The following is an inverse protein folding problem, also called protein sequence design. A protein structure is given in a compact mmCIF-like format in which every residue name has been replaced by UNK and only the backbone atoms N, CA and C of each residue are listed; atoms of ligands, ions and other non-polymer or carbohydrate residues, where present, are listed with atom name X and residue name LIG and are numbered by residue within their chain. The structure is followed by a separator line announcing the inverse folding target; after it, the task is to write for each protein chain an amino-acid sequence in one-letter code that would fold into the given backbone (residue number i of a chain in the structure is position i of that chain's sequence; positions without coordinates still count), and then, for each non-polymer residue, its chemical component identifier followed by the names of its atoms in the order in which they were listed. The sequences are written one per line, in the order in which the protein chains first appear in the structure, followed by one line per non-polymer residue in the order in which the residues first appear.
data_IF_786337779516
#
_entry.id   IF_786337779516
#
_cell.length_a   1.000
_cell.length_b   1.000
_cell.length_c   1.000
_cell.angle_alpha   90.00
_cell.angle_beta   90.00
_cell.angle_gamma   90.00
#
_symmetry.space_group_name_H-M   'P 1'
#
loop_
_entity.id
_entity.type
_entity.pdbx_description
1 polymer ?
#
# COMPACT_ATOMS: atom_id res chain seq x y z
N UNK A 1 -9.96 -10.07 28.63
CA UNK A 1 -9.68 -9.36 27.63
C UNK A 1 -8.46 -9.71 27.69
N UNK A 2 -7.46 -9.20 26.40
CA UNK A 2 -5.93 -9.56 26.64
C UNK A 2 -5.42 -7.98 26.81
N UNK A 3 -4.54 -7.82 27.39
CA UNK A 3 -3.90 -6.86 28.08
C UNK A 3 -2.77 -6.56 26.82
N UNK A 4 -3.14 -5.55 25.41
CA UNK A 4 -2.24 -5.47 24.73
C UNK A 4 -1.35 -4.82 24.87
N UNK A 5 -0.71 -4.87 25.55
CA UNK A 5 0.60 -3.84 26.92
C UNK A 5 1.27 -5.25 26.98
N UNK A 6 1.21 -6.43 27.03
CA UNK A 6 2.02 -7.38 27.09
C UNK A 6 2.40 -8.24 25.93
N UNK A 7 3.76 -7.66 25.50
CA UNK A 7 4.02 -8.21 23.70
C UNK A 7 3.93 -9.91 23.57
N UNK A 8 3.82 -10.73 24.67
CA UNK A 8 4.00 -12.23 24.66
C UNK A 8 2.54 -12.65 24.18
N UNK A 9 1.52 -11.80 24.25
CA UNK A 9 0.06 -12.08 24.12
C UNK A 9 -0.23 -11.33 22.70
N UNK A 10 0.83 -10.87 22.06
CA UNK A 10 0.53 -10.42 20.45
C UNK A 10 0.25 -11.16 19.32
N UNK A 11 0.61 -12.96 19.15
CA UNK A 11 -0.32 -13.78 18.32
C UNK A 11 -1.85 -14.06 18.99
N UNK A 12 -2.16 -13.97 19.94
CA UNK A 12 -3.60 -14.53 20.68
C UNK A 12 -4.33 -13.18 19.40
N UNK A 13 -3.57 -11.84 19.54
CA UNK A 13 -4.47 -11.07 19.48
C UNK A 13 -4.65 -10.17 18.21
N UNK A 14 -3.58 -11.20 17.23
CA UNK A 14 -3.50 -11.06 15.55
C UNK A 14 -5.10 -11.90 15.06
N UNK A 15 -5.49 -11.09 13.88
CA UNK A 15 -6.48 -12.04 13.37
C UNK A 15 -5.48 -13.15 12.28
N UNK A 16 -6.49 -13.87 12.89
CA UNK A 16 -5.63 -15.41 12.67
C UNK A 16 -6.21 -16.28 10.86
N UNK A 17 -7.51 -14.91 10.37
CA UNK A 17 -8.03 -15.66 9.52
C UNK A 17 -7.21 -14.50 8.25
N UNK A 18 -6.63 -13.36 8.29
CA UNK A 18 -5.63 -12.43 8.13
C UNK A 18 -4.42 -13.12 8.06
N UNK A 19 -3.96 -14.10 7.99
CA UNK A 19 -3.09 -14.79 7.76
C UNK A 19 -1.59 -14.68 7.27
N UNK A 20 -1.22 -13.65 8.48
CA UNK A 20 -0.33 -12.58 8.41
C UNK A 20 1.04 -13.45 8.80
N UNK A 21 2.62 -13.30 8.17
CA UNK A 21 3.85 -13.87 8.95
C UNK A 21 3.95 -13.59 10.10
N UNK A 22 4.16 -14.29 11.15
CA UNK A 22 4.84 -14.11 11.97
C UNK A 22 5.04 -12.73 12.55
N UNK A 23 6.53 -12.11 11.67
CA UNK A 23 7.08 -11.01 11.60
C UNK A 23 6.41 -9.93 11.33
N UNK A 24 5.80 -9.86 10.45
CA UNK A 24 4.83 -8.94 10.22
C UNK A 24 3.58 -8.79 10.88
N UNK A 25 2.99 -9.53 11.33
CA UNK A 25 2.22 -9.62 12.47
C UNK A 25 2.36 -9.13 14.09
N UNK A 26 3.15 -9.42 13.99
CA UNK A 26 4.37 -8.74 15.64
C UNK A 26 4.58 -7.08 15.12
N UNK A 27 5.55 -7.13 14.09
CA UNK A 27 5.12 -5.61 13.90
C UNK A 27 4.04 -4.40 13.76
N UNK A 28 3.31 -5.16 12.84
CA UNK A 28 1.85 -4.22 12.88
C UNK A 28 1.28 -3.84 14.53
N UNK A 29 1.90 -5.17 15.13
CA UNK A 29 0.40 -4.96 16.78
C UNK A 29 1.86 -4.26 17.55
N UNK A 30 3.26 -4.08 17.13
CA UNK A 30 3.70 -3.23 17.95
C UNK A 30 3.94 -1.53 17.29
N UNK A 31 3.11 -1.38 16.25
CA UNK A 31 2.83 -0.07 15.72
C UNK A 31 1.32 0.50 16.28
N UNK A 32 0.48 -0.27 16.56
CA UNK A 32 -0.81 -0.65 16.88
C UNK A 32 -0.75 -0.03 18.35
N UNK A 33 -0.07 -0.94 19.32
CA UNK A 33 0.38 -0.35 21.12
C UNK A 33 1.02 1.04 21.05
N UNK A 34 1.65 1.37 19.58
CA UNK A 34 2.92 2.50 20.16
C UNK A 34 2.04 3.85 19.46
N UNK A 35 1.32 3.76 18.79
CA UNK A 35 0.30 4.49 18.38
C UNK A 35 -1.02 4.65 19.30
N UNK A 36 -1.39 4.32 19.79
CA UNK A 36 -2.62 4.23 20.45
C UNK A 36 -2.72 3.92 21.89
N UNK A 37 -1.92 2.66 22.44
CA UNK A 37 -2.23 2.15 23.62
C UNK A 37 -1.34 2.63 25.11
N UNK A 38 -0.52 4.00 24.65
CA UNK A 38 0.13 4.39 25.54
C UNK A 38 -0.50 5.47 25.93
N UNK A 39 -0.39 5.60 27.99
CA UNK A 39 -1.45 5.94 28.52
C UNK A 39 -1.23 7.70 28.48
N UNK A 40 0.15 8.10 27.52
CA UNK A 40 0.58 9.63 27.96
C UNK A 40 0.28 10.05 26.03
N UNK A 41 0.30 11.07 25.54
CA UNK A 41 0.31 11.43 24.48
C UNK A 41 2.03 11.49 23.99
N UNK A 42 2.98 12.21 25.24
CA UNK A 42 3.98 11.60 25.06
C UNK A 42 5.06 10.70 25.04
N UNK A 43 4.44 9.43 25.79
CA UNK A 43 4.55 8.14 25.38
C UNK A 43 4.77 7.51 24.16
N UNK A 44 3.57 7.71 22.79
CA UNK A 44 3.17 7.11 22.27
C UNK A 44 4.55 7.26 21.21
N UNK A 45 4.12 6.36 20.43
CA UNK A 45 5.21 6.42 19.09
C UNK A 45 5.06 7.53 18.19
N UNK A 46 5.65 8.72 17.35
CA UNK A 46 5.63 9.31 16.63
C UNK A 46 5.23 9.16 15.18
N UNK A 47 3.77 9.74 14.47
CA UNK A 47 3.54 9.31 13.32
C UNK A 47 4.88 9.47 12.25
N UNK A 48 5.60 10.17 11.96
CA UNK A 48 6.94 9.69 11.53
C UNK A 48 7.79 8.67 11.42
N UNK A 49 7.74 8.11 12.83
CA UNK A 49 8.51 6.82 13.14
C UNK A 49 7.85 5.62 12.91
N UNK A 50 6.46 5.99 13.17
CA UNK A 50 5.53 4.81 12.93
C UNK A 50 5.39 4.80 11.23
N UNK A 51 5.38 5.70 10.16
CA UNK A 51 5.04 5.66 8.80
C UNK A 51 6.69 4.88 8.21
N UNK A 52 7.89 5.84 8.86
CA UNK A 52 9.40 4.66 8.80
C UNK A 52 9.42 3.26 9.26
N UNK A 53 8.77 2.60 10.39
CA UNK A 53 9.05 1.43 10.25
C UNK A 53 7.41 0.48 9.27
N UNK A 54 6.51 1.31 9.15
CA UNK A 54 5.56 0.83 7.99
C UNK A 54 6.22 0.17 7.00
N UNK A 55 6.77 1.19 5.91
CA UNK A 55 7.40 1.31 5.01
C UNK A 55 8.44 0.33 4.93
N UNK A 56 9.52 0.12 5.85
CA UNK A 56 10.34 -0.41 5.92
C UNK A 56 9.79 -2.38 5.84
N UNK A 57 8.46 -2.38 6.81
CA UNK A 57 8.12 -3.58 6.83
C UNK A 57 7.16 -3.84 5.35
N UNK A 58 6.40 -2.80 4.84
CA UNK A 58 6.09 -2.97 3.33
C UNK A 58 7.53 -3.44 2.50
N UNK A 59 8.63 -3.14 2.39
CA UNK A 59 9.82 -3.11 1.57
C UNK A 59 10.17 -5.11 1.62
N UNK A 60 10.20 -5.42 3.12
CA UNK A 60 10.18 -6.56 3.39
C UNK A 60 9.40 -7.29 3.22
N UNK A 61 8.37 -7.20 2.85
CA UNK A 61 7.24 -8.12 3.08
C UNK A 61 7.20 -8.51 1.51
N UNK A 62 7.40 -9.43 0.93
CA UNK A 62 6.89 -10.26 -0.21
C UNK A 62 5.84 -10.71 -0.38
N UNK A 63 4.82 -10.97 0.83
CA UNK A 63 3.94 -11.54 0.78
C UNK A 63 2.75 -10.52 1.19
N UNK A 64 1.47 -9.86 0.37
CA UNK A 64 0.78 -9.52 1.16
C UNK A 64 -0.19 -10.22 1.62
N UNK A 65 -1.06 -10.70 2.96
CA UNK A 65 -1.92 -11.48 2.93
C UNK A 65 -3.51 -11.44 2.98
N UNK A 66 -4.55 -11.83 2.46
CA UNK A 66 -5.83 -11.10 2.42
C UNK A 66 -5.62 -10.55 1.09
N UNK A 67 -4.93 -10.20 0.42
CA UNK A 67 -5.10 -9.80 -0.86
C UNK A 67 -4.76 -10.79 -1.67
N UNK A 68 -5.12 -11.68 -2.30
CA UNK A 68 -4.98 -12.90 -3.63
C UNK A 68 -3.42 -12.20 -4.56
N UNK A 69 -2.56 -12.95 -4.28
CA UNK A 69 -1.28 -12.58 -5.19
C UNK A 69 -1.93 -12.19 -6.53
N UNK A 70 -1.48 -11.04 -6.59
CA UNK A 70 -2.13 -10.40 -8.31
C UNK A 70 -1.19 -11.42 -8.99
N UNK A 71 -2.05 -11.86 -9.87
CA UNK A 71 -1.99 -13.11 -10.43
C UNK A 71 -0.60 -12.92 -11.07
N UNK A 72 0.82 -13.41 -10.54
CA UNK A 72 1.53 -13.57 -11.03
C UNK A 72 2.06 -13.96 -12.09
N UNK A 73 0.68 -13.66 -13.21
CA UNK A 73 1.36 -14.47 -14.66
C UNK A 73 2.11 -13.25 -15.27
N UNK A 74 1.42 -11.76 -15.19
CA UNK A 74 2.40 -10.91 -15.80
C UNK A 74 3.23 -9.72 -14.99
N UNK A 75 4.60 -9.88 -15.34
CA UNK A 75 5.55 -9.07 -14.79
C UNK A 75 5.22 -7.61 -14.21
N UNK A 76 6.05 -6.48 -14.38
CA UNK A 76 5.14 -5.36 -13.92
C UNK A 76 5.20 -4.64 -15.58
N UNK A 77 4.00 -4.20 -15.44
CA UNK A 77 3.18 -3.52 -17.00
C UNK A 77 3.81 -2.13 -16.75
N UNK A 78 4.25 -2.17 -18.01
CA UNK A 78 4.39 -0.82 -19.16
C UNK A 78 3.54 0.30 -18.87
N UNK A 79 4.04 1.27 -19.30
CA UNK A 79 3.02 2.86 -19.41
C UNK A 79 3.01 2.55 -20.81
N UNK A 80 1.41 2.80 -20.94
CA UNK A 80 0.78 2.77 -22.73
C UNK A 80 1.11 3.97 -23.26
N UNK A 81 2.51 5.28 -22.81
CA UNK A 81 2.26 6.02 -23.44
C UNK A 81 3.70 5.84 -24.14
N UNK A 82 4.47 5.49 -23.41
CA UNK A 82 6.43 5.12 -23.58
C UNK A 82 6.80 3.71 -24.05
N UNK A 83 5.82 2.81 -23.49
CA UNK A 83 5.89 1.18 -23.43
C UNK A 83 7.48 1.29 -23.01
N UNK A 84 7.78 1.89 -22.26
CA UNK A 84 9.20 1.39 -21.91
C UNK A 84 9.21 1.39 -20.27
N UNK A 85 8.97 2.88 -19.40
CA UNK A 85 8.96 2.67 -18.19
C UNK A 85 7.26 1.94 -17.69
N UNK A 86 7.37 1.30 -16.40
CA UNK A 86 7.00 0.67 -15.62
C UNK A 86 5.35 1.76 -15.05
N UNK A 87 4.16 1.29 -14.73
CA UNK A 87 3.27 2.63 -14.50
C UNK A 87 3.98 2.71 -12.76
N UNK A 88 3.35 3.76 -12.64
CA UNK A 88 3.79 4.27 -11.63
C UNK A 88 3.01 5.39 -10.92
N UNK A 89 1.47 5.50 -11.55
CA UNK A 89 1.17 6.54 -11.51
C UNK A 89 -0.54 5.91 -10.96
N UNK A 90 -1.40 6.56 -10.09
CA UNK A 90 -2.86 5.92 -10.27
C UNK A 90 -3.76 7.57 -10.17
N UNK A 91 -4.44 7.59 -11.17
CA UNK A 91 -5.46 8.80 -11.09
C UNK A 91 -7.02 8.56 -10.32
N UNK A 92 -7.56 9.93 -9.95
CA UNK A 92 -8.74 9.67 -9.44
C UNK A 92 -9.60 9.03 -10.14
N UNK A 93 -9.66 8.87 -11.06
CA UNK A 93 -10.45 7.69 -12.30
C UNK A 93 -10.69 6.18 -12.26
N UNK A 94 -9.20 5.90 -11.01
CA UNK A 94 -9.27 4.73 -10.96
C UNK A 94 -7.79 3.63 -11.68
N UNK A 95 -7.90 4.39 -13.01
CA UNK A 95 -6.96 3.79 -13.73
C UNK A 95 -5.69 4.24 -13.51
N UNK A 96 -4.79 3.36 -13.65
CA UNK A 96 -3.11 3.46 -13.49
C UNK A 96 -2.73 2.58 -14.35
N UNK A 97 -1.96 3.39 -15.74
CA UNK A 97 -1.83 3.46 -16.78
C UNK A 97 -0.25 3.72 -17.31
N UNK A 98 0.08 4.34 -16.61
CA UNK A 98 1.24 5.60 -17.16
C UNK A 98 2.44 5.79 -16.16
N UNK A 99 3.34 5.86 -16.20
CA UNK A 99 4.82 5.91 -15.53
C UNK A 99 4.81 7.67 -14.86
N UNK A 100 5.30 8.03 -14.32
CA UNK A 100 5.03 9.62 -13.63
C UNK A 100 5.47 10.16 -14.64
N UNK A 101 6.46 10.33 -15.55
CA UNK A 101 7.09 11.42 -16.19
C UNK A 101 6.26 11.53 -17.31
N UNK A 102 5.65 10.77 -18.33
CA UNK A 102 4.16 10.60 -19.13
C UNK A 102 3.42 11.22 -18.45
N UNK A 103 2.88 10.83 -16.93
CA UNK A 103 1.68 11.84 -16.36
C UNK A 103 1.80 13.18 -16.39
N UNK A 104 2.90 13.42 -16.45
CA UNK A 104 2.92 15.04 -16.26
C UNK A 104 3.14 15.95 -17.62
N UNK A 105 2.52 15.46 -18.92
CA UNK A 105 2.84 15.70 -20.37
C UNK A 105 1.04 15.86 -20.55
N UNK A 106 0.25 14.87 -19.59
CA UNK A 106 -1.32 14.57 -19.82
C UNK A 106 -2.00 15.63 -19.18
N UNK A 107 -3.26 15.42 -20.38
CA UNK A 107 -4.24 16.45 -19.54
C UNK A 107 -5.32 15.92 -18.75
N UNK A 108 -5.69 14.47 -19.65
CA UNK A 108 -6.51 13.59 -19.31
C UNK A 108 -6.12 12.12 -19.49
N UNK A 109 -6.90 11.51 -18.70
CA UNK A 109 -6.57 10.02 -18.67
C UNK A 109 -6.99 9.29 -19.69
N UNK A 110 -5.53 8.87 -20.35
CA UNK A 110 -5.62 7.96 -21.85
C UNK A 110 -7.08 6.95 -21.99
N UNK A 111 -7.17 6.11 -21.16
CA UNK A 111 -7.85 5.09 -20.83
C UNK A 111 -9.32 5.72 -21.00
N UNK A 112 -9.62 6.83 -20.33
CA UNK A 112 -11.21 7.25 -20.28
C UNK A 112 -11.36 8.05 -20.96
N UNK A 113 -10.65 8.90 -20.98
CA UNK A 113 -10.59 10.10 -21.91
C UNK A 113 -11.58 11.32 -20.79
N UNK A 114 -12.33 11.04 -20.71
CA UNK A 114 -13.19 12.06 -19.68
C UNK A 114 -12.57 12.70 -18.71
N UNK A 115 -11.86 12.08 -17.57
CA UNK A 115 -11.24 12.90 -16.46
C UNK A 115 -10.08 13.23 -16.82
N UNK A 116 -9.78 14.84 -15.81
CA UNK A 116 -8.41 15.45 -16.19
C UNK A 116 -7.64 14.39 -15.03
N UNK A 117 -6.27 14.85 -15.64
CA UNK A 117 -5.67 14.23 -14.54
C UNK A 117 -4.97 14.55 -13.33
N UNK A 118 -5.51 13.92 -12.16
CA UNK A 118 -5.79 14.18 -10.83
C UNK A 118 -4.90 12.69 -9.85
N UNK A 119 -3.67 12.93 -10.10
CA UNK A 119 -3.07 11.77 -9.55
C UNK A 119 -3.12 11.34 -7.30
N UNK A 120 -3.36 10.27 -7.58
CA UNK A 120 -3.82 10.18 -6.24
C UNK A 120 -3.09 9.06 -5.35
N UNK A 121 -2.30 8.63 -6.14
CA UNK A 121 -0.97 7.61 -5.47
C UNK A 121 0.09 7.30 -6.27
N UNK A 122 1.37 7.34 -5.82
CA UNK A 122 2.61 7.46 -6.99
C UNK A 122 3.40 6.15 -6.12
N UNK A 123 3.99 5.53 -7.10
CA UNK A 123 5.28 4.09 -6.25
C UNK A 123 5.35 2.73 -7.90
N UNK A 124 6.25 2.50 -7.39
CA UNK A 124 6.58 1.01 -8.04
C UNK A 124 5.76 0.35 -8.06
N UNK A 125 5.39 -0.18 -6.79
CA UNK A 125 4.34 -1.14 -6.37
C UNK A 125 3.06 -0.86 -7.53
N UNK A 126 2.47 -0.13 -7.60
CA UNK A 126 1.63 0.50 -8.56
C UNK A 126 1.91 -0.34 -10.10
N UNK A 127 3.11 -0.54 -10.74
CA UNK A 127 3.45 -1.70 -11.75
C UNK A 127 2.48 -2.89 -11.71
N UNK A 128 2.05 -3.18 -10.42
CA UNK A 128 1.85 -4.72 -10.26
C UNK A 128 0.44 -4.85 -10.43
N UNK A 129 -0.45 -3.49 -10.13
CA UNK A 129 -2.05 -3.27 -9.53
C UNK A 129 -2.62 -3.44 -11.00
N UNK A 130 -3.67 -3.97 -10.83
CA UNK A 130 -4.84 -3.25 -11.97
C UNK A 130 -4.82 -2.03 -12.13
N UNK A 131 -5.45 -1.67 -13.56
CA UNK A 131 -6.26 -0.59 -13.71
C UNK A 131 -7.74 -0.83 -13.41
N UNK A 132 -8.45 0.14 -12.34
CA UNK A 132 -9.73 -0.06 -11.90
C UNK A 132 -10.37 0.90 -12.73
N UNK A 133 -12.18 0.32 -13.13
CA UNK A 133 -12.77 1.63 -13.36
C UNK A 133 -13.57 1.82 -12.44
N UNK A 134 -13.37 2.97 -11.65
CA UNK A 134 -14.62 3.50 -11.65
C UNK A 134 -15.72 3.85 -12.49
N UNK A 135 -16.56 2.81 -12.28
CA UNK A 135 -17.67 2.99 -12.86
C UNK A 135 -18.39 4.44 -12.46
N UNK A 136 -18.93 5.48 -12.88
CA UNK A 136 -19.14 7.25 -12.48
C UNK A 136 -20.68 6.52 -12.38
#
# INVERSE_FOLDING_TARGET
EASLEDPTLVPAAADVHASWPAPMATGLMQLVVGLSWRRSARARMGLPEALTKLEKMAEEASSRPGIAAPIAEHGPRECVVCMVAPRAARYRCGHCICCEACTRQLERCPSCRVAPIHVIARGAALAFEASFVNAG
#
